data_IF_855193031942
#
_entry.id   IF_855193031942
#
_cell.length_a   1.000
_cell.length_b   1.000
_cell.length_c   1.000
_cell.angle_alpha   90.00
_cell.angle_beta   90.00
_cell.angle_gamma   90.00
#
_symmetry.space_group_name_H-M   'P 1'
#
loop_
_entity.id
_entity.type
_entity.pdbx_description
1 polymer ?
#
# COMPACT_ATOMS: atom_id res chain seq x y z
N UNK A 1 -18.67 -6.70 10.39
CA UNK A 1 -17.61 -7.43 9.55
C UNK A 1 -18.09 -6.77 8.15
N UNK A 2 -16.49 -5.91 8.08
CA UNK A 2 -16.39 -5.08 6.96
C UNK A 2 -15.11 -5.33 5.83
N UNK A 3 -14.17 -6.05 7.03
CA UNK A 3 -13.03 -6.26 6.82
C UNK A 3 -12.18 -7.90 6.86
N UNK A 4 -11.83 -8.39 5.70
CA UNK A 4 -11.55 -10.21 5.75
C UNK A 4 -9.88 -10.20 5.72
N UNK A 5 -9.39 -10.50 6.20
CA UNK A 5 -8.42 -11.32 5.13
C UNK A 5 -8.78 -13.06 5.32
N UNK A 6 -7.77 -13.12 3.93
CA UNK A 6 -7.99 -14.29 3.45
C UNK A 6 -6.62 -14.89 3.50
N UNK A 7 -6.29 -15.82 3.49
CA UNK A 7 -4.79 -16.91 3.29
C UNK A 7 -5.23 -18.15 3.51
N UNK A 8 -3.76 -19.27 3.20
CA UNK A 8 -3.88 -20.39 2.80
C UNK A 8 -2.91 -20.63 4.20
N UNK A 9 -3.10 -21.79 4.76
CA UNK A 9 -2.34 -22.40 5.95
C UNK A 9 -1.72 -23.51 5.39
N UNK A 10 -0.42 -24.17 5.82
CA UNK A 10 -0.09 -25.09 5.64
C UNK A 10 -0.26 -26.18 7.13
N UNK A 11 -1.44 -27.46 7.25
CA UNK A 11 -0.89 -27.96 8.68
C UNK A 11 -0.35 -29.36 8.51
N UNK A 12 0.57 -29.46 7.58
CA UNK A 12 1.53 -30.51 7.00
C UNK A 12 2.75 -30.41 8.07
N UNK A 13 3.02 -31.45 8.99
CA UNK A 13 4.80 -30.67 9.51
C UNK A 13 5.61 -30.82 8.56
N UNK A 14 6.73 -30.12 9.51
CA UNK A 14 7.83 -29.68 8.76
C UNK A 14 8.75 -30.83 7.79
N UNK A 15 9.25 -30.42 6.59
CA UNK A 15 9.58 -31.05 5.12
C UNK A 15 8.65 -32.73 4.93
N UNK A 16 7.10 -32.50 5.26
CA UNK A 16 6.57 -32.80 4.65
C UNK A 16 6.17 -31.86 2.97
N UNK A 17 5.22 -32.84 2.33
CA UNK A 17 4.31 -32.17 1.43
C UNK A 17 3.34 -31.45 2.17
N UNK A 18 3.43 -29.90 1.44
CA UNK A 18 2.46 -28.94 2.37
C UNK A 18 0.94 -29.03 1.81
N UNK A 19 0.21 -29.21 2.86
CA UNK A 19 -1.85 -29.73 2.83
C UNK A 19 -2.21 -28.06 2.61
N UNK A 20 -2.66 -27.46 1.88
CA UNK A 20 -2.81 -26.12 2.03
C UNK A 20 -4.74 -25.95 2.55
N UNK A 21 -4.51 -25.30 3.20
CA UNK A 21 -6.36 -25.32 3.53
C UNK A 21 -6.89 -23.77 3.69
N UNK A 22 -7.62 -23.48 3.27
CA UNK A 22 -8.49 -22.26 3.06
C UNK A 22 -8.49 -21.93 4.46
N UNK A 23 -8.51 -20.23 5.20
CA UNK A 23 -8.73 -20.00 6.21
C UNK A 23 -8.91 -18.68 6.04
N UNK A 24 -9.97 -18.03 6.89
CA UNK A 24 -10.30 -16.27 7.17
C UNK A 24 -10.20 -15.88 8.14
N UNK A 25 -9.96 -14.97 8.70
CA UNK A 25 -10.11 -13.52 9.51
C UNK A 25 -11.29 -12.51 9.43
N UNK A 26 -11.86 -12.27 10.48
CA UNK A 26 -12.79 -11.15 10.28
C UNK A 26 -12.61 -10.20 11.15
N UNK A 27 -12.91 -8.59 10.21
CA UNK A 27 -12.64 -7.00 11.59
C UNK A 27 -13.67 -6.49 11.21
N UNK A 28 -14.31 -5.63 12.21
CA UNK A 28 -14.74 -4.52 11.82
C UNK A 28 -14.68 -3.11 11.66
N UNK A 29 -14.61 -2.21 10.09
CA UNK A 29 -14.29 -1.02 9.91
C UNK A 29 -12.68 -0.12 11.27
N UNK A 30 -13.57 -0.15 12.33
CA UNK A 30 -12.56 0.57 13.45
C UNK A 30 -11.40 -0.16 13.61
N UNK A 31 -11.01 -1.50 12.61
CA UNK A 31 -10.01 -2.39 13.16
C UNK A 31 -9.13 -3.08 11.80
N UNK A 32 -9.12 -1.91 10.96
CA UNK A 32 -7.82 -1.59 10.20
C UNK A 32 -6.60 -1.85 10.46
N UNK A 33 -5.85 -1.58 11.29
CA UNK A 33 -4.56 -1.31 11.44
C UNK A 33 -4.39 -2.75 12.45
N UNK A 34 -4.82 -3.44 13.25
CA UNK A 34 -5.66 -4.64 13.95
C UNK A 34 -5.36 -5.65 12.34
N UNK A 35 -6.09 -5.32 11.68
CA UNK A 35 -6.44 -6.23 10.53
C UNK A 35 -4.84 -6.45 9.57
N UNK A 36 -4.29 -4.88 9.28
CA UNK A 36 -2.90 -5.07 8.90
C UNK A 36 -1.83 -5.67 9.14
N UNK A 37 -2.03 -5.02 10.66
CA UNK A 37 -0.52 -6.12 11.87
C UNK A 37 -1.17 -7.29 11.69
N UNK A 38 -2.26 -7.68 11.67
CA UNK A 38 -2.60 -9.64 11.63
C UNK A 38 -1.85 -9.93 9.90
N UNK A 39 -2.04 -9.26 8.83
CA UNK A 39 -2.13 -9.49 7.73
C UNK A 39 0.32 -10.17 7.87
N UNK A 40 0.70 -9.14 8.38
CA UNK A 40 2.25 -8.77 8.36
C UNK A 40 2.37 -10.16 9.39
N UNK A 41 1.69 -10.64 10.60
CA UNK A 41 2.10 -12.06 11.47
C UNK A 41 1.66 -13.27 10.42
N UNK A 42 0.95 -13.36 9.50
CA UNK A 42 0.41 -14.20 8.68
C UNK A 42 1.36 -14.58 7.83
N UNK A 43 2.45 -13.01 7.13
CA UNK A 43 2.64 -13.14 6.20
C UNK A 43 4.71 -13.46 6.57
N UNK A 44 4.34 -13.61 7.77
CA UNK A 44 5.99 -13.89 8.58
C UNK A 44 6.23 -15.24 8.76
N UNK A 45 5.01 -15.96 8.92
CA UNK A 45 5.00 -17.73 9.55
C UNK A 45 4.55 -18.21 8.24
N UNK A 46 6.23 -19.04 7.62
CA UNK A 46 6.19 -19.67 6.59
C UNK A 46 5.37 -21.04 6.58
N UNK A 47 4.18 -21.51 7.32
CA UNK A 47 2.92 -21.90 7.43
C UNK A 47 1.69 -21.21 6.65
N UNK A 48 2.50 -20.08 6.28
CA UNK A 48 1.02 -19.40 5.55
C UNK A 48 1.45 -19.02 4.36
N UNK A 49 0.45 -18.68 3.68
CA UNK A 49 0.93 -17.99 1.83
C UNK A 49 -0.38 -17.50 1.49
N UNK A 50 -0.09 -16.71 0.29
CA UNK A 50 -1.66 -16.21 0.10
C UNK A 50 -2.27 -15.39 1.02
N UNK A 51 -1.32 -14.52 1.48
CA UNK A 51 -2.01 -13.47 2.62
C UNK A 51 -2.86 -12.42 1.73
N UNK A 52 -4.32 -12.44 1.77
CA UNK A 52 -5.23 -11.33 1.13
C UNK A 52 -5.99 -10.57 1.81
N UNK A 53 -5.63 -9.07 1.87
CA UNK A 53 -7.04 -8.32 2.78
C UNK A 53 -8.42 -8.14 1.66
N UNK A 54 -9.08 -8.19 2.21
CA UNK A 54 -10.49 -7.74 1.76
C UNK A 54 -11.29 -6.51 2.24
N UNK A 55 -11.71 -5.47 2.03
CA UNK A 55 -12.49 -4.96 2.83
C UNK A 55 -13.78 -4.05 2.02
N UNK A 56 -14.66 -3.87 2.60
CA UNK A 56 -16.05 -2.87 1.76
C UNK A 56 -16.30 -1.85 2.74
N UNK A 57 -14.66 -1.08 3.00
CA UNK A 57 -14.26 0.27 3.67
C UNK A 57 -15.52 1.43 3.11
N UNK A 58 -16.98 1.30 3.53
CA UNK A 58 -18.08 1.86 2.44
C UNK A 58 -17.59 3.59 2.64
N UNK A 59 -17.17 4.20 3.74
CA UNK A 59 -16.95 5.12 3.99
C UNK A 59 -15.52 5.60 3.48
N UNK A 60 -14.41 5.11 2.95
CA UNK A 60 -13.21 5.26 2.56
C UNK A 60 -13.13 5.07 0.94
N UNK A 61 -14.48 5.02 0.20
CA UNK A 61 -14.79 4.98 -0.94
C UNK A 61 -15.42 6.33 -1.31
N UNK A 62 -14.60 7.27 -1.72
CA UNK A 62 -14.56 8.71 -2.43
C UNK A 62 -16.15 8.93 -2.97
N UNK A 63 -16.75 10.05 -3.09
CA UNK A 63 -18.35 10.45 -3.55
C UNK A 63 -18.08 9.62 -4.94
N UNK A 64 -19.13 8.57 -5.24
CA UNK A 64 -19.33 8.85 -6.85
C UNK A 64 -19.30 10.00 -7.14
N UNK A 65 -18.49 10.14 -8.62
CA UNK A 65 -18.15 11.83 -9.10
C UNK A 65 -17.28 12.85 -8.51
N UNK A 66 -16.88 12.36 -7.33
CA UNK A 66 -15.99 13.41 -6.63
C UNK A 66 -14.66 12.70 -6.69
N UNK A 67 -13.95 13.05 -7.67
CA UNK A 67 -12.80 12.22 -8.24
C UNK A 67 -11.69 12.85 -8.87
N UNK A 68 -11.46 14.32 -9.21
CA UNK A 68 -10.08 15.49 -9.65
C UNK A 68 -10.48 16.77 -8.86
N UNK A 69 -9.32 16.99 -9.05
CA UNK A 69 -8.56 18.40 -8.90
C UNK A 69 -9.29 19.45 -9.82
N UNK A 70 -10.93 19.95 -9.99
CA UNK A 70 -11.16 21.07 -10.79
C UNK A 70 -10.54 22.48 -10.99
N UNK A 71 -10.35 22.98 -11.99
CA UNK A 71 -9.74 24.45 -12.06
C UNK A 71 -8.57 24.38 -10.91
N UNK A 72 -7.55 23.66 -10.46
CA UNK A 72 -6.61 23.60 -9.65
C UNK A 72 -7.18 23.57 -7.95
N UNK A 73 -8.89 23.19 -7.86
CA UNK A 73 -8.76 23.11 -6.48
C UNK A 73 -9.10 21.61 -6.28
N UNK A 74 -9.29 21.12 -4.81
CA UNK A 74 -9.56 19.79 -4.47
C UNK A 74 -10.88 20.10 -3.98
N UNK A 75 -11.83 18.67 -4.36
CA UNK A 75 -12.87 18.66 -3.83
C UNK A 75 -13.78 18.69 -2.42
N UNK A 76 -12.72 19.71 -1.35
CA UNK A 76 -13.36 20.11 -0.58
C UNK A 76 -12.86 22.05 -0.31
N UNK A 77 -12.55 22.21 -1.86
CA UNK A 77 -12.48 24.06 -2.06
C UNK A 77 -11.37 24.36 -2.21
N UNK A 78 -10.22 23.74 -1.69
CA UNK A 78 -8.74 23.48 -1.05
C UNK A 78 -8.18 24.16 -2.24
N UNK A 79 -7.02 25.32 -2.62
CA UNK A 79 -6.24 25.47 -3.65
C UNK A 79 -5.25 23.85 -3.58
N UNK A 80 -5.49 23.20 -4.44
CA UNK A 80 -4.37 22.11 -4.97
C UNK A 80 -3.29 22.49 -5.34
N UNK A 81 -2.07 22.67 -4.35
CA UNK A 81 -0.60 23.31 -4.35
C UNK A 81 -0.14 21.95 -4.71
N UNK A 82 -0.41 20.54 -5.42
CA UNK A 82 0.46 19.60 -5.77
C UNK A 82 1.22 19.76 -6.91
N UNK A 83 2.87 19.86 -6.74
CA UNK A 83 3.60 19.92 -7.64
C UNK A 83 4.45 18.85 -7.71
N UNK A 84 4.58 17.98 -8.98
CA UNK A 84 5.95 16.87 -9.02
C UNK A 84 7.15 17.02 -8.07
N UNK A 85 7.67 19.21 -8.74
CA UNK A 85 8.68 19.54 -8.00
C UNK A 85 8.91 19.71 -6.66
N UNK A 86 7.63 20.06 -5.96
CA UNK A 86 7.66 20.52 -5.08
C UNK A 86 7.76 19.25 -3.86
N UNK A 87 7.71 17.85 -4.17
CA UNK A 87 7.71 17.41 -3.13
C UNK A 87 8.71 15.99 -3.65
N UNK A 88 8.60 15.24 -4.79
CA UNK A 88 10.09 14.44 -5.15
C UNK A 88 11.12 15.24 -5.68
N UNK A 89 11.45 16.83 -5.43
CA UNK A 89 12.47 17.47 -5.90
C UNK A 89 12.19 17.38 -7.30
N UNK A 90 12.29 19.07 -7.68
CA UNK A 90 13.08 19.73 -9.34
C UNK A 90 13.52 18.86 -9.73
N UNK A 91 13.28 18.19 -10.81
CA UNK A 91 14.20 17.70 -11.72
C UNK A 91 15.75 18.77 -12.15
N UNK A 92 16.95 18.07 -11.51
CA UNK A 92 18.18 18.89 -11.53
C UNK A 92 18.37 18.89 -12.89
N UNK A 93 18.39 20.24 -13.23
CA UNK A 93 18.75 20.79 -14.65
C UNK A 93 19.91 19.91 -15.30
N UNK A 94 20.75 19.24 -15.12
CA UNK A 94 21.99 18.19 -15.91
C UNK A 94 21.22 17.05 -15.41
N UNK A 95 19.96 16.79 -15.31
CA UNK A 95 19.75 14.79 -14.80
C UNK A 95 20.01 14.42 -16.25
N UNK A 96 19.80 14.99 -17.06
CA UNK A 96 20.46 14.08 -18.56
C UNK A 96 21.94 13.92 -18.70
N UNK A 97 22.24 14.41 -17.54
CA UNK A 97 23.70 14.48 -18.63
C UNK A 97 24.64 13.57 -17.58
N UNK A 98 25.72 13.14 -17.66
CA UNK A 98 26.62 12.24 -17.29
C UNK A 98 26.56 12.28 -15.97
N UNK A 99 26.64 11.41 -14.61
CA UNK A 99 27.12 11.57 -13.39
C UNK A 99 28.57 12.39 -13.30
N UNK A 100 28.32 13.84 -12.57
CA UNK A 100 29.89 13.98 -12.20
C UNK A 100 30.53 13.29 -10.99
N UNK A 101 31.87 13.28 -11.09
CA UNK A 101 32.73 12.76 -9.87
C UNK A 101 32.86 13.66 -9.17
N UNK A 102 33.74 13.28 -8.09
CA UNK A 102 34.32 14.53 -7.10
C UNK A 102 34.95 15.33 -7.34
N UNK A 103 36.11 14.35 -8.18
CA UNK A 103 37.22 15.77 -8.74
C UNK A 103 36.55 16.78 -9.67
N UNK A 104 35.35 16.39 -10.58
CA UNK A 104 34.59 17.52 -11.53
C UNK A 104 34.07 18.95 -10.85
N UNK A 105 34.01 18.72 -9.64
CA UNK A 105 33.54 19.47 -8.46
C UNK A 105 34.45 20.82 -8.07
N UNK A 106 35.69 19.89 -7.95
CA UNK A 106 37.04 20.74 -6.98
C UNK A 106 37.71 21.68 -8.33
N UNK A 107 37.07 22.05 -9.48
CA UNK A 107 37.49 22.65 -10.60
C UNK A 107 37.21 23.87 -10.93
#
# INVERSE_FOLDING_TARGET
>A
MSIVVFYLHNASPEGQTPSWHPACLHYDDRQMSEALQQCQVLRADPNNAHVVISSELRDMVGKIGVSAVEDGHTPDGQAYEWSKAGRAGKSRRNASGPPRTREDMDR
#
